data_IF_812620997422
#
_entry.id   IF_812620997422
#
_cell.length_a   1.000
_cell.length_b   1.000
_cell.length_c   1.000
_cell.angle_alpha   90.00
_cell.angle_beta   90.00
_cell.angle_gamma   90.00
#
_symmetry.space_group_name_H-M   'P 1'
#
loop_
_entity.id
_entity.type
_entity.pdbx_description
1 polymer ?
#
# COMPACT_ATOMS: atom_id res chain seq x y z
N UNK A 1 16.72 2.96 -0.62
CA UNK A 1 15.94 1.81 -1.37
C UNK A 1 16.28 0.29 -0.34
N UNK A 2 17.28 -0.35 -0.17
CA UNK A 2 17.57 -1.57 1.24
C UNK A 2 16.42 -1.41 2.13
N UNK A 3 15.33 -0.83 2.60
CA UNK A 3 14.62 -1.03 3.32
C UNK A 3 13.51 -1.38 2.87
N UNK A 4 12.63 -0.83 1.21
CA UNK A 4 11.87 -1.32 1.17
C UNK A 4 11.69 -2.43 0.51
N UNK A 5 12.86 -2.73 0.02
CA UNK A 5 13.55 -4.22 -0.18
C UNK A 5 13.10 -4.97 1.13
N UNK A 6 13.48 -4.92 1.95
CA UNK A 6 13.67 -5.86 3.20
C UNK A 6 12.05 -6.14 3.61
N UNK A 7 10.97 -5.09 3.52
CA UNK A 7 9.22 -5.07 4.10
C UNK A 7 8.54 -6.24 3.07
N UNK A 8 9.01 -5.56 1.46
CA UNK A 8 8.70 -6.96 0.42
C UNK A 8 8.99 -7.90 0.49
N UNK A 9 10.36 -8.24 1.14
CA UNK A 9 10.56 -9.68 1.25
C UNK A 9 9.72 -10.52 1.96
N UNK A 10 9.60 -9.57 3.69
CA UNK A 10 8.76 -10.03 4.36
C UNK A 10 7.51 -10.34 4.39
N UNK A 11 6.82 -9.51 3.77
CA UNK A 11 5.20 -9.93 3.53
C UNK A 11 5.28 -10.69 1.73
N UNK A 12 6.32 -11.02 1.03
CA UNK A 12 5.77 -12.14 0.44
C UNK A 12 6.18 -13.24 0.94
N UNK A 13 7.07 -13.29 1.98
CA UNK A 13 7.67 -15.13 3.27
C UNK A 13 6.29 -15.04 3.70
N UNK A 14 5.08 -14.09 4.38
CA UNK A 14 4.28 -14.50 4.88
C UNK A 14 3.13 -14.94 4.11
N UNK A 15 3.39 -14.32 3.01
CA UNK A 15 2.09 -14.84 1.78
C UNK A 15 2.34 -16.30 1.70
N UNK A 16 3.80 -16.34 1.31
CA UNK A 16 4.01 -17.91 1.09
C UNK A 16 3.71 -19.27 2.07
N UNK A 17 4.05 -18.50 3.37
CA UNK A 17 3.54 -19.20 4.30
C UNK A 17 2.51 -19.54 5.05
N UNK A 18 1.51 -18.66 4.43
CA UNK A 18 0.22 -18.51 4.85
C UNK A 18 -0.94 -18.86 4.06
N UNK A 19 -0.82 -19.00 3.03
CA UNK A 19 -1.52 -19.35 1.63
C UNK A 19 -0.98 -20.24 0.66
N UNK A 20 0.06 -20.83 1.32
CA UNK A 20 0.70 -21.81 0.71
C UNK A 20 1.49 -21.71 -0.59
N UNK A 21 1.31 -20.12 -0.91
CA UNK A 21 2.59 -19.91 -2.26
C UNK A 21 1.83 -18.51 -2.71
N UNK A 22 2.30 -18.06 -4.08
CA UNK A 22 1.87 -16.83 -4.26
C UNK A 22 0.69 -16.99 -5.23
N UNK A 23 0.09 -16.11 -5.53
CA UNK A 23 -1.61 -16.07 -6.42
C UNK A 23 -2.62 -17.30 -5.80
N UNK A 24 -2.45 -17.63 -4.92
CA UNK A 24 -3.24 -18.78 -4.17
C UNK A 24 -3.98 -18.28 -3.31
N UNK A 25 -3.83 -17.19 -2.64
CA UNK A 25 -4.99 -16.42 -1.34
C UNK A 25 -6.16 -16.03 -2.63
N UNK A 26 -7.38 -16.13 -1.62
CA UNK A 26 -8.66 -15.82 -2.32
C UNK A 26 -8.71 -13.92 -2.69
N UNK A 27 -9.48 -14.14 -3.61
CA UNK A 27 -9.31 -12.46 -4.53
C UNK A 27 -10.67 -11.62 -3.66
N UNK A 28 -10.59 -12.06 -2.21
CA UNK A 28 -11.33 -11.16 -1.18
C UNK A 28 -10.96 -10.08 -0.51
N UNK A 29 -12.05 -8.87 0.09
CA UNK A 29 -11.43 -7.90 0.84
C UNK A 29 -10.50 -8.50 2.21
N UNK A 30 -10.79 -10.08 2.65
CA UNK A 30 -10.50 -10.68 3.46
C UNK A 30 -8.87 -10.85 3.52
N UNK A 31 -8.80 -11.07 2.24
CA UNK A 31 -7.23 -10.89 2.17
C UNK A 31 -6.73 -9.74 2.12
N UNK A 32 -7.59 -8.63 1.26
CA UNK A 32 -6.76 -7.46 1.47
C UNK A 32 -6.62 -7.02 2.75
N UNK A 33 -7.19 -6.88 3.66
CA UNK A 33 -7.42 -6.65 4.88
C UNK A 33 -6.18 -7.39 5.77
N UNK A 34 -6.06 -8.59 5.45
CA UNK A 34 -4.91 -9.71 6.10
C UNK A 34 -3.62 -9.10 6.05
N UNK A 35 -3.00 -8.77 4.37
CA UNK A 35 -1.74 -8.77 4.21
C UNK A 35 -1.38 -7.20 4.44
N UNK A 36 -2.43 -6.39 3.52
CA UNK A 36 -1.84 -5.22 3.78
C UNK A 36 -2.18 -4.53 5.32
N UNK A 37 -2.49 -4.96 6.30
CA UNK A 37 -2.49 -4.89 7.87
C UNK A 37 -1.38 -5.47 8.27
N UNK A 38 -1.04 -6.35 7.96
CA UNK A 38 0.29 -7.47 8.75
C UNK A 38 1.45 -6.34 7.74
N UNK A 39 1.49 -6.17 6.56
CA UNK A 39 2.44 -4.96 5.92
C UNK A 39 2.81 -4.21 6.64
N UNK A 40 1.68 -3.25 6.86
CA UNK A 40 1.79 -1.79 7.51
C UNK A 40 2.66 -2.10 8.58
N UNK A 41 1.77 -2.60 9.76
CA UNK A 41 2.10 -2.49 10.95
C UNK A 41 3.41 -3.02 10.89
N UNK A 42 3.98 -4.29 10.60
CA UNK A 42 5.24 -4.47 10.68
C UNK A 42 5.98 -3.38 10.20
N UNK A 43 6.13 -2.63 9.10
CA UNK A 43 6.80 -1.82 8.59
C UNK A 43 6.73 -0.51 10.06
N UNK A 44 5.41 -0.06 10.51
CA UNK A 44 5.58 1.07 11.44
C UNK A 44 6.54 0.92 12.40
N UNK A 45 6.43 -0.86 12.81
CA UNK A 45 7.35 -1.40 13.86
C UNK A 45 8.56 -0.97 13.56
N UNK A 46 8.98 -1.56 12.27
CA UNK A 46 10.47 -1.12 12.05
C UNK A 46 11.22 0.36 12.22
N UNK A 47 10.06 1.52 11.52
CA UNK A 47 10.33 3.03 12.05
C UNK A 47 10.97 3.23 13.54
N UNK A 48 9.65 2.45 14.33
CA UNK A 48 9.59 2.85 15.45
C UNK A 48 11.12 2.36 16.08
N UNK A 49 11.34 0.88 16.12
CA UNK A 49 12.49 -0.09 16.75
C UNK A 49 14.09 0.75 16.00
N UNK A 50 13.95 1.27 14.51
CA UNK A 50 15.18 1.86 13.89
C UNK A 50 15.29 2.78 13.82
N UNK A 51 15.66 4.51 14.97
CA UNK A 51 15.59 5.51 14.70
C UNK A 51 16.38 5.82 13.65
N UNK A 52 17.64 5.44 13.34
CA UNK A 52 18.05 5.63 12.21
C UNK A 52 17.33 5.23 10.56
N UNK A 53 16.42 4.84 10.77
CA UNK A 53 15.86 4.22 9.79
C UNK A 53 14.63 5.11 9.77
N UNK A 54 14.33 6.10 10.56
CA UNK A 54 12.96 6.66 10.19
C UNK A 54 13.89 8.21 10.14
N UNK A 55 15.52 8.20 10.76
CA UNK A 55 15.89 9.64 9.80
C UNK A 55 16.49 9.18 9.07
N UNK A 56 16.42 8.11 8.20
CA UNK A 56 16.53 7.98 6.64
C UNK A 56 15.59 8.50 6.00
N UNK A 57 14.26 8.20 5.70
CA UNK A 57 13.10 8.22 5.95
C UNK A 57 12.22 9.69 6.32
N UNK A 58 13.13 10.63 6.59
CA UNK A 58 12.78 11.50 7.68
C UNK A 58 11.28 12.92 7.29
N UNK A 59 11.03 12.21 5.81
CA UNK A 59 9.92 13.06 4.94
C UNK A 59 8.85 11.85 5.82
N UNK A 60 7.46 11.88 5.75
CA UNK A 60 6.41 11.66 6.05
C UNK A 60 5.72 10.73 4.77
N UNK A 61 5.93 11.35 3.76
CA UNK A 61 5.96 11.11 2.24
C UNK A 61 6.79 9.69 2.05
N UNK A 62 7.95 9.75 2.08
CA UNK A 62 9.13 8.34 2.04
C UNK A 62 8.14 7.31 2.52
N UNK A 63 8.10 7.54 3.89
CA UNK A 63 7.48 6.46 4.73
C UNK A 63 5.73 5.78 4.37
N UNK A 64 5.19 6.39 4.22
CA UNK A 64 4.21 6.18 3.48
C UNK A 64 3.91 5.52 2.17
N UNK A 65 4.67 5.73 1.33
CA UNK A 65 4.92 5.46 0.09
C UNK A 65 5.60 4.15 -0.01
N UNK A 66 6.87 4.02 1.23
CA UNK A 66 7.17 2.27 1.21
C UNK A 66 6.33 1.33 2.02
N UNK A 67 5.56 2.04 2.76
CA UNK A 67 4.66 1.32 3.58
C UNK A 67 3.76 0.39 2.83
N UNK A 68 3.26 1.67 1.99
CA UNK A 68 1.89 1.08 0.75
C UNK A 68 2.23 0.39 -0.42
N UNK A 69 3.55 0.47 -0.81
CA UNK A 69 4.32 0.05 -1.51
C UNK A 69 4.59 -1.81 -1.46
N UNK A 70 4.90 -1.93 0.15
CA UNK A 70 4.73 -2.76 0.62
C UNK A 70 3.50 -3.65 0.34
N UNK A 71 3.14 -3.16 1.44
CA UNK A 71 1.21 -4.01 1.30
C UNK A 71 0.54 -4.36 0.34
N UNK A 72 0.59 -2.93 -0.76
CA UNK A 72 -0.05 -3.00 -2.16
C UNK A 72 0.54 -4.21 -2.93
N UNK A 73 1.89 -4.19 -3.24
CA UNK A 73 2.29 -5.38 -3.96
C UNK A 73 2.15 -6.67 -2.98
N UNK A 74 2.64 -7.37 -1.56
CA UNK A 74 2.23 -8.01 -1.14
C UNK A 74 0.89 -8.91 -1.19
N UNK A 75 -0.26 -8.22 -1.36
CA UNK A 75 -1.77 -8.26 -1.92
C UNK A 75 -1.94 -8.58 -2.83
N UNK A 76 -1.00 -8.03 -4.02
CA UNK A 76 -1.15 -8.79 -5.25
C UNK A 76 -0.72 -9.64 -5.67
N UNK A 77 0.73 -9.57 -4.80
CA UNK A 77 1.23 -11.11 -4.89
C UNK A 77 0.44 -12.45 -4.32
N UNK A 78 0.00 -11.93 -3.27
CA UNK A 78 -0.94 -13.05 -2.39
C UNK A 78 -2.49 -13.79 -3.35
N UNK A 79 -3.06 -12.50 -3.81
CA UNK A 79 -4.18 -12.97 -4.55
C UNK A 79 -4.01 -12.82 -6.52
N UNK A 80 -3.05 -12.88 -7.03
CA UNK A 80 -2.82 -12.31 -8.42
C UNK A 80 -3.44 -11.29 -8.93
N UNK A 81 -3.90 -10.56 -8.33
CA UNK A 81 -4.51 -9.01 -8.54
C UNK A 81 -4.05 -8.00 -8.23
N UNK A 82 -4.03 -7.04 -9.36
CA UNK A 82 -3.37 -5.73 -9.14
C UNK A 82 -4.92 -4.81 -8.71
N UNK A 83 -5.87 -5.37 -8.96
CA UNK A 83 -6.89 -4.04 -7.99
C UNK A 83 -6.95 -4.39 -6.65
N UNK A 84 -6.97 -5.77 -6.32
CA UNK A 84 -6.56 -6.43 -4.62
C UNK A 84 -5.48 -5.16 -4.23
N UNK A 85 -4.40 -5.58 -5.34
CA UNK A 85 -3.21 -4.36 -4.79
C UNK A 85 -3.86 -3.04 -4.22
N UNK A 86 -3.85 -2.61 -5.11
CA UNK A 86 -4.38 -1.28 -5.23
C UNK A 86 -5.49 -1.30 -3.93
N UNK A 87 -5.82 -1.87 -3.43
CA UNK A 87 -6.81 -1.65 -2.27
C UNK A 87 -5.82 -2.13 -1.06
N UNK A 88 -4.97 -2.49 -1.37
CA UNK A 88 -3.96 -2.65 -0.30
C UNK A 88 -3.56 -2.03 0.33
N UNK A 89 -2.61 -1.03 -1.31
CA UNK A 89 -2.14 0.09 -1.01
C UNK A 89 -3.03 1.10 0.01
N UNK A 90 -4.20 1.43 -0.26
CA UNK A 90 -5.05 2.45 0.59
C UNK A 90 -5.04 2.21 1.85
N UNK A 91 -5.35 0.61 1.97
CA UNK A 91 -5.77 0.78 3.15
C UNK A 91 -4.51 0.71 4.06
N UNK A 92 -3.19 1.08 3.78
CA UNK A 92 -1.66 1.11 4.41
C UNK A 92 -2.17 2.45 4.66
N UNK A 93 -2.68 3.07 3.87
CA UNK A 93 -2.53 4.61 4.59
C UNK A 93 -3.37 4.62 5.09
N UNK A 94 -4.56 4.52 5.06
CA UNK A 94 -5.51 4.76 6.66
C UNK A 94 -5.10 4.53 7.72
N UNK A 95 -4.19 3.19 7.95
CA UNK A 95 -3.72 2.31 8.92
C UNK A 95 -2.46 3.21 9.51
N UNK A 96 -1.26 3.79 8.60
CA UNK A 96 -0.26 4.55 9.12
C UNK A 96 -1.00 6.02 9.48
N UNK A 97 -1.96 6.53 8.81
CA UNK A 97 -2.27 7.96 9.30
C UNK A 97 -2.77 8.06 11.06
N UNK A 98 -3.78 6.68 11.12
CA UNK A 98 -4.37 6.42 12.46
C UNK A 98 -3.35 6.29 13.38
N UNK A 99 -2.41 5.04 12.99
CA UNK A 99 -1.27 4.65 13.46
C UNK A 99 -0.03 6.00 14.33
N UNK A 100 0.18 6.69 13.58
CA UNK A 100 1.62 7.58 13.58
C UNK A 100 0.66 9.43 13.81
N UNK A 101 -0.62 9.28 13.98
CA UNK A 101 -1.04 10.39 13.90
C UNK A 101 -1.08 11.66 12.45
N UNK A 102 -0.34 10.82 11.32
CA UNK A 102 0.50 11.92 10.53
C UNK A 102 0.60 10.66 9.18
N UNK A 103 0.73 11.62 8.34
CA UNK A 103 1.21 10.77 6.68
C UNK A 103 2.00 11.42 6.34
N UNK A 104 1.91 11.77 4.88
CA UNK A 104 2.69 12.83 4.10
C UNK A 104 2.27 14.34 3.91
N UNK A 105 2.76 14.82 2.70
CA UNK A 105 2.90 16.52 3.00
C UNK A 105 1.55 16.96 3.12
N UNK A 106 1.06 18.26 2.98
CA UNK A 106 0.08 18.84 2.68
C UNK A 106 -0.82 18.14 1.01
N UNK A 107 -1.84 17.63 0.86
CA UNK A 107 -2.66 16.66 -0.22
C UNK A 107 -2.22 15.81 -1.23
N UNK A 108 -0.87 15.41 0.04
CA UNK A 108 -0.45 13.96 -0.28
C UNK A 108 -1.63 12.88 -0.78
N UNK A 109 -2.10 12.44 0.49
CA UNK A 109 -3.59 11.72 0.96
C UNK A 109 -4.39 12.00 -0.04
N UNK A 110 -4.36 12.94 -1.19
CA UNK A 110 -5.92 13.42 -2.03
C UNK A 110 -6.24 12.03 -2.76
N UNK A 111 -5.05 11.35 -3.50
CA UNK A 111 -5.67 10.42 -4.05
C UNK A 111 -6.17 8.78 -3.33
N UNK A 112 -5.55 9.16 -2.19
CA UNK A 112 -5.61 7.90 -1.30
C UNK A 112 -6.93 8.06 -0.21
N UNK A 113 -7.63 9.00 -0.50
CA UNK A 113 -8.84 8.97 0.59
C UNK A 113 -9.70 8.67 -0.75
N UNK A 114 -9.64 9.53 -1.90
CA UNK A 114 -10.87 8.72 -3.23
C UNK A 114 -10.50 7.46 -3.78
N UNK A 115 -9.10 6.81 -3.46
CA UNK A 115 -8.56 5.77 -4.25
C UNK A 115 -9.65 4.62 -3.54
N UNK A 116 -9.91 4.83 -2.46
CA UNK A 116 -10.61 3.71 -1.63
C UNK A 116 -11.94 3.50 -2.36
N UNK A 117 -12.64 4.24 -2.88
CA UNK A 117 -13.70 4.42 -3.75
C UNK A 117 -14.03 3.96 -4.78
N UNK A 118 -13.16 4.78 -5.24
CA UNK A 118 -12.65 4.60 -6.58
C UNK A 118 -12.11 3.27 -7.34
N UNK A 119 -11.20 2.34 -6.35
CA UNK A 119 -11.03 0.78 -6.22
C UNK A 119 -11.34 0.11 -8.14
N UNK A 120 -13.30 0.09 -7.25
CA UNK A 120 -13.68 -0.78 -7.95
C UNK A 120 -15.39 0.04 -8.56
N UNK A 121 -14.90 1.49 -8.94
CA UNK A 121 -15.83 1.90 -9.15
C UNK A 121 -15.81 1.43 -11.11
N UNK A 122 -16.71 1.77 -11.50
CA UNK A 122 -17.28 1.59 -12.78
C UNK A 122 -17.97 3.32 -13.50
N UNK A 123 -17.42 4.02 -13.21
CA UNK A 123 -18.06 5.48 -13.59
C UNK A 123 -17.01 6.04 -14.63
N UNK A 124 -17.53 6.91 -14.96
CA UNK A 124 -16.94 7.21 -16.68
C UNK A 124 -15.10 7.68 -16.51
N UNK A 125 -14.79 8.36 -15.29
CA UNK A 125 -13.41 9.15 -14.93
C UNK A 125 -13.13 8.44 -13.61
N UNK A 126 -13.51 7.35 -13.09
CA UNK A 126 -13.09 6.64 -11.87
C UNK A 126 -13.03 4.72 -11.99
N UNK A 127 -13.67 4.74 -13.03
CA UNK A 127 -13.38 3.35 -13.03
C UNK A 127 -12.65 2.67 -13.60
N UNK A 128 -11.17 2.25 -13.39
CA UNK A 128 -10.13 1.54 -14.41
C UNK A 128 -9.39 0.97 -13.65
N UNK A 129 -9.00 -0.88 -14.60
CA UNK A 129 -7.89 -1.34 -14.38
C UNK A 129 -6.79 -0.88 -13.93
N UNK A 130 -6.05 -1.15 -13.00
CA UNK A 130 -4.92 -0.99 -12.53
C UNK A 130 -3.60 -0.34 -13.33
N UNK A 131 -3.37 -1.56 -14.20
CA UNK A 131 -2.43 -1.83 -15.44
C UNK A 131 -3.01 -0.66 -16.59
N UNK A 132 -4.02 0.00 -16.50
CA UNK A 132 -4.77 0.70 -17.58
C UNK A 132 -4.70 2.43 -16.70
N UNK A 133 -4.32 2.79 -15.41
CA UNK A 133 -4.63 3.65 -15.13
C UNK A 133 -2.69 4.34 -15.19
N UNK A 134 -2.86 5.45 -14.77
CA UNK A 134 -1.19 6.61 -15.22
C UNK A 134 -1.02 7.46 -14.47
N UNK A 135 -0.55 8.47 -15.25
CA UNK A 135 -0.69 10.06 -14.01
C UNK A 135 -2.15 10.84 -15.09
N UNK A 136 -2.57 10.69 -15.71
CA UNK A 136 -3.62 11.05 -16.51
C UNK A 136 -4.57 10.57 -16.16
N UNK A 137 -4.77 9.77 -14.96
CA UNK A 137 -5.85 9.22 -14.37
C UNK A 137 -6.35 10.48 -13.24
N UNK A 138 -7.51 10.44 -13.30
CA UNK A 138 -7.84 12.08 -12.70
C UNK A 138 -7.30 12.35 -10.81
N UNK A 139 -7.58 11.46 -10.08
CA UNK A 139 -6.67 11.41 -9.04
C UNK A 139 -5.60 11.39 -8.84
N UNK A 140 -4.50 10.71 -10.14
CA UNK A 140 -3.37 10.63 -10.10
C UNK A 140 -2.43 11.63 -10.66
N UNK A 141 -3.05 13.08 -10.78
CA UNK A 141 -2.36 13.66 -11.99
C UNK A 141 -1.41 14.70 -10.84
N UNK A 142 -1.69 14.82 -9.41
CA UNK A 142 -0.56 16.09 -9.03
C UNK A 142 0.31 16.06 -8.06
N UNK A 143 0.11 14.70 -7.35
CA UNK A 143 1.47 14.40 -5.94
C UNK A 143 2.60 13.22 -6.85
N UNK A 144 3.24 13.15 -5.55
CA UNK A 144 4.24 12.55 -5.91
C UNK A 144 4.54 11.34 -4.66
N UNK A 145 5.28 10.28 -4.98
CA UNK A 145 5.49 9.05 -3.97
C UNK A 145 4.06 8.22 -4.23
N UNK A 146 3.93 7.91 -5.23
CA UNK A 146 2.53 7.31 -5.35
C UNK A 146 2.82 5.79 -6.06
#
# INVERSE_FOLDING_TARGET
TTYSTTSGYYIADYVKKKYGGFAKAPRTMDTVLDVATEATLYGLEQYERFPALMETHFGGSQRASVLAAASGVGTAIATGDAQAGVNGWYLSMILHKEHMGRLGFYGYDQQDQLGMTNSFSYRSDEGLPLELRGVNYPNYAMNEGR
#
